data_IF_456983687576
#
_entry.id   IF_456983687576
#
_cell.length_a   1.000
_cell.length_b   1.000
_cell.length_c   1.000
_cell.angle_alpha   90.00
_cell.angle_beta   90.00
_cell.angle_gamma   90.00
#
_symmetry.space_group_name_H-M   'P 1'
#
loop_
_entity.id
_entity.type
_entity.pdbx_description
1 polymer ?
#
# COMPACT_ATOMS: atom_id res chain seq x y z
N UNK A 1 -4.90 14.58 -26.54
CA UNK A 1 -4.30 13.08 -27.00
C UNK A 1 -4.87 12.26 -25.27
N UNK A 2 -5.21 11.12 -25.75
CA UNK A 2 -5.36 10.00 -24.95
C UNK A 2 -4.01 9.59 -24.57
N UNK A 3 -4.27 10.12 -22.96
CA UNK A 3 -3.13 9.76 -21.89
C UNK A 3 -2.60 8.25 -22.42
N UNK A 4 -1.32 7.77 -22.87
CA UNK A 4 -0.76 6.50 -22.79
C UNK A 4 -0.47 5.92 -21.22
N UNK A 5 -1.22 4.82 -20.90
CA UNK A 5 -1.60 3.99 -19.88
C UNK A 5 -0.34 3.72 -19.16
N UNK A 6 0.34 3.45 -19.93
CA UNK A 6 2.05 3.08 -19.27
C UNK A 6 2.74 4.59 -18.59
N UNK A 7 2.52 5.97 -19.88
CA UNK A 7 3.16 6.84 -19.12
C UNK A 7 2.57 7.09 -17.73
N UNK A 8 1.14 7.19 -17.81
CA UNK A 8 0.52 7.42 -16.40
C UNK A 8 1.15 6.80 -15.14
N UNK A 9 0.99 5.66 -15.10
CA UNK A 9 1.64 4.19 -14.16
C UNK A 9 3.09 4.54 -13.91
N UNK A 10 4.24 4.89 -14.79
CA UNK A 10 5.76 5.83 -14.86
C UNK A 10 5.59 6.87 -14.26
N UNK A 11 4.87 8.10 -14.50
CA UNK A 11 4.42 8.75 -13.34
C UNK A 11 4.03 8.33 -12.20
N UNK A 12 2.95 7.60 -11.82
CA UNK A 12 2.42 7.19 -10.45
C UNK A 12 3.50 6.86 -9.68
N UNK A 13 4.48 5.78 -10.71
CA UNK A 13 5.71 5.47 -9.90
C UNK A 13 6.81 6.21 -9.42
N UNK A 14 6.84 7.00 -10.40
CA UNK A 14 7.92 8.33 -10.13
C UNK A 14 7.01 8.88 -8.65
N UNK A 15 6.07 9.32 -8.21
CA UNK A 15 5.36 9.75 -7.02
C UNK A 15 5.65 8.93 -5.87
N UNK A 16 4.93 7.53 -6.29
CA UNK A 16 5.48 6.93 -4.93
C UNK A 16 7.26 7.06 -4.45
N UNK A 17 8.13 6.80 -5.16
CA UNK A 17 9.38 7.18 -5.17
C UNK A 17 9.43 8.33 -4.17
N UNK A 18 9.17 9.45 -4.70
CA UNK A 18 9.26 11.09 -4.51
C UNK A 18 8.70 10.76 -2.81
N UNK A 19 7.28 9.97 -2.51
CA UNK A 19 6.98 10.12 -1.75
C UNK A 19 7.85 9.37 -0.24
N UNK A 20 7.81 8.52 -0.52
CA UNK A 20 9.01 7.80 -0.02
C UNK A 20 10.11 7.94 0.50
N UNK A 21 10.90 8.87 -0.08
CA UNK A 21 12.10 9.96 -0.03
C UNK A 21 11.33 11.10 1.19
N UNK A 22 10.80 11.60 0.74
CA UNK A 22 10.01 12.74 1.94
C UNK A 22 9.73 11.90 3.02
N UNK A 23 8.97 11.02 3.08
CA UNK A 23 8.79 10.42 4.14
C UNK A 23 10.28 9.63 5.06
N UNK A 24 10.90 9.99 4.49
CA UNK A 24 12.52 9.34 4.97
C UNK A 24 13.02 10.08 5.54
N UNK A 25 13.15 11.25 4.79
CA UNK A 25 13.64 12.48 5.59
C UNK A 25 12.97 13.17 6.77
N UNK A 26 11.58 12.89 7.04
CA UNK A 26 10.62 13.14 8.21
C UNK A 26 12.03 13.18 8.97
N UNK A 27 11.76 11.44 9.45
CA UNK A 27 12.73 10.42 10.44
C UNK A 27 13.93 10.38 10.42
N UNK A 28 14.69 10.64 9.39
CA UNK A 28 16.37 10.31 8.87
C UNK A 28 16.28 8.55 8.92
N UNK A 29 15.23 8.35 8.65
CA UNK A 29 15.42 6.35 8.58
C UNK A 29 13.88 6.03 7.37
N UNK A 30 14.23 4.72 7.08
CA UNK A 30 13.05 4.13 6.44
C UNK A 30 13.92 2.76 5.48
N UNK A 31 13.21 2.01 5.38
CA UNK A 31 13.27 1.17 4.05
C UNK A 31 13.43 1.74 2.37
N UNK A 32 14.18 2.43 2.41
CA UNK A 32 13.80 3.91 1.07
C UNK A 32 14.40 2.69 -0.33
N UNK A 33 15.36 2.00 -0.20
CA UNK A 33 16.06 1.09 -1.39
C UNK A 33 14.55 0.18 -1.81
N UNK A 34 14.41 -0.51 -0.65
CA UNK A 34 12.99 -1.30 -0.62
C UNK A 34 11.74 -0.76 -1.59
N UNK A 35 11.47 1.23 -1.30
CA UNK A 35 10.35 1.51 -1.54
C UNK A 35 10.49 2.10 -2.98
N UNK A 36 12.25 1.99 -3.51
CA UNK A 36 12.20 2.48 -4.68
C UNK A 36 12.33 1.27 -5.77
N UNK A 37 12.71 0.45 -5.60
CA UNK A 37 12.28 -1.14 -5.96
C UNK A 37 10.70 -1.69 -6.38
N UNK A 38 10.27 -1.33 -4.76
CA UNK A 38 8.60 -1.93 -5.49
C UNK A 38 7.73 -0.50 -5.95
N UNK A 39 8.41 0.76 -6.32
CA UNK A 39 7.38 1.34 -6.68
C UNK A 39 6.79 0.82 -7.80
N UNK A 40 7.39 0.38 -9.04
CA UNK A 40 6.38 0.17 -10.40
C UNK A 40 5.73 -0.82 -9.81
N UNK A 41 5.73 -1.88 -9.07
CA UNK A 41 4.68 -3.12 -8.70
C UNK A 41 3.61 -2.12 -8.22
N UNK A 42 3.83 -1.26 -6.95
CA UNK A 42 2.62 -0.49 -6.72
C UNK A 42 2.17 0.46 -7.25
N UNK A 43 2.31 1.11 -8.14
CA UNK A 43 1.73 1.71 -9.10
C UNK A 43 0.71 1.01 -10.17
N UNK A 44 1.45 -0.32 -10.68
CA UNK A 44 0.45 -1.39 -11.28
C UNK A 44 -0.63 -1.65 -10.52
N UNK A 45 -0.10 -1.79 -9.15
CA UNK A 45 -1.26 -2.38 -8.18
C UNK A 45 -2.31 -1.28 -8.13
N UNK A 46 -2.00 -0.05 -7.57
CA UNK A 46 -2.75 0.50 -7.13
C UNK A 46 -3.41 1.96 -8.33
N UNK A 47 -2.75 1.70 -9.35
CA UNK A 47 -3.24 2.83 -10.59
C UNK A 47 -4.21 2.07 -11.71
N UNK A 48 -3.73 0.16 -11.46
CA UNK A 48 -4.02 -0.46 -12.71
C UNK A 48 -5.05 -1.93 -12.58
N UNK A 49 -4.37 -2.88 -11.12
CA UNK A 49 -5.16 -3.95 -10.94
C UNK A 49 -5.87 -3.91 -10.08
N UNK A 50 -5.94 -2.82 -8.77
CA UNK A 50 -6.62 -3.38 -7.84
C UNK A 50 -8.20 -2.27 -8.14
N UNK A 51 -9.30 -2.90 -7.86
CA UNK A 51 -10.79 -2.53 -7.92
C UNK A 51 -10.87 -1.87 -6.18
N UNK A 52 -10.70 -0.79 -5.65
CA UNK A 52 -10.87 -0.58 -4.58
C UNK A 52 -11.71 1.14 -4.95
N UNK A 53 -11.82 1.47 -3.95
CA UNK A 53 -12.83 3.23 -3.61
C UNK A 53 -11.47 3.74 -2.62
N UNK A 54 -11.14 4.93 -3.02
CA UNK A 54 -9.56 5.77 -2.13
C UNK A 54 -10.91 6.21 -0.98
N UNK A 55 -12.13 6.61 -1.27
CA UNK A 55 -13.17 7.50 0.19
C UNK A 55 -13.66 6.55 0.83
N UNK A 56 -13.29 4.92 0.47
CA UNK A 56 -13.97 3.74 1.25
C UNK A 56 -13.22 2.35 1.13
N UNK A 57 -11.97 2.77 2.23
CA UNK A 57 -10.94 1.68 1.71
C UNK A 57 -11.30 0.12 2.72
N UNK A 58 -12.77 0.35 3.63
CA UNK A 58 -13.35 -0.75 3.68
C UNK A 58 -14.62 -1.69 3.48
N UNK A 59 -14.86 -0.83 1.91
CA UNK A 59 -15.76 -1.30 0.48
C UNK A 59 -15.68 -2.81 0.92
N UNK A 60 -16.45 -3.53 1.25
CA UNK A 60 -16.12 -5.42 0.95
C UNK A 60 -15.47 -5.73 0.28
N UNK A 61 -16.50 -5.12 -1.36
CA UNK A 61 -16.26 -5.70 -2.89
C UNK A 61 -14.90 -4.93 -3.53
N UNK A 62 -13.79 -4.49 -2.58
CA UNK A 62 -12.34 -4.50 -2.75
C UNK A 62 -11.57 -5.18 -3.15
N UNK A 63 -10.89 -5.14 -4.15
CA UNK A 63 -9.69 -6.03 -4.01
C UNK A 63 -8.76 -6.13 -3.05
N UNK A 64 -7.81 -6.48 -2.51
CA UNK A 64 -6.80 -6.41 -0.94
C UNK A 64 -5.65 -6.79 -1.24
N UNK A 65 -4.59 -5.82 -1.06
CA UNK A 65 -3.51 -6.20 -0.83
C UNK A 65 -2.46 -6.08 0.40
N UNK A 66 -1.50 -6.98 0.73
CA UNK A 66 -1.02 -7.86 1.71
C UNK A 66 0.13 -7.52 1.63
N UNK A 67 0.76 -6.79 2.39
CA UNK A 67 2.73 -6.64 2.04
C UNK A 67 3.00 -7.50 3.41
N UNK A 68 3.12 -8.42 2.70
CA UNK A 68 3.86 -9.78 3.81
C UNK A 68 5.54 -9.16 4.45
N UNK A 69 5.93 -8.45 3.47
CA UNK A 69 7.16 -7.92 4.22
C UNK A 69 6.89 -6.56 4.86
N UNK A 70 6.43 -6.62 6.34
CA UNK A 70 5.81 -5.50 6.36
C UNK A 70 6.92 -3.96 7.27
N UNK A 71 8.14 -4.28 6.80
CA UNK A 71 9.52 -3.56 6.65
C UNK A 71 9.13 -2.78 5.54
N UNK A 72 8.70 -2.89 4.45
CA UNK A 72 8.41 -2.35 3.28
C UNK A 72 7.57 -1.21 3.74
N UNK A 73 6.80 -0.61 4.49
CA UNK A 73 5.12 -0.09 4.98
C UNK A 73 5.77 1.38 4.36
N UNK A 74 6.56 2.12 4.44
CA UNK A 74 7.26 3.01 3.32
C UNK A 74 6.67 3.40 2.20
N UNK A 75 6.99 2.19 1.30
CA UNK A 75 6.71 1.99 -0.09
C UNK A 75 5.15 1.64 -0.21
N UNK A 76 4.28 1.14 0.58
CA UNK A 76 3.38 0.91 0.30
C UNK A 76 2.12 2.37 1.00
N UNK A 77 3.00 2.84 1.92
CA UNK A 77 2.51 4.28 2.58
C UNK A 77 2.07 5.36 1.46
N UNK A 78 3.59 5.42 0.18
CA UNK A 78 3.32 6.60 -0.68
C UNK A 78 2.63 6.16 -2.09
N UNK A 79 2.10 4.46 -1.99
CA UNK A 79 1.17 4.11 -3.09
C UNK A 79 -0.76 4.63 -2.20
N UNK A 80 -0.45 4.52 -1.01
CA UNK A 80 -1.68 4.84 -0.47
C UNK A 80 -1.86 6.79 -1.56
N UNK A 81 -1.19 7.30 -0.28
CA UNK A 81 -0.66 8.56 -0.83
C UNK A 81 -1.20 8.61 -2.70
N UNK A 82 -0.58 8.17 -3.67
CA UNK A 82 -0.79 7.91 -4.50
C UNK A 82 -2.11 7.73 -4.82
N UNK A 83 -2.84 6.92 -4.31
CA UNK A 83 -4.26 6.30 -4.31
C UNK A 83 -5.06 7.19 -3.95
N UNK A 84 -5.13 8.29 -3.31
CA UNK A 84 -5.65 9.11 -2.20
C UNK A 84 -6.14 8.60 -1.11
N UNK A 85 -6.09 7.23 -0.67
CA UNK A 85 -6.24 6.55 0.55
C UNK A 85 -6.07 7.47 1.52
N UNK A 86 -5.17 7.80 1.63
CA UNK A 86 -4.12 8.50 2.99
C UNK A 86 -3.67 9.96 2.09
N UNK A 87 -4.19 11.08 3.16
CA UNK A 87 -3.92 12.38 2.54
C UNK A 87 -2.25 12.49 2.54
N UNK A 88 -1.86 13.60 1.61
CA UNK A 88 -0.85 13.50 1.54
C UNK A 88 0.05 14.53 2.41
N UNK A 89 -0.76 15.51 3.05
CA UNK A 89 -1.32 15.92 4.57
C UNK A 89 -0.01 15.18 5.85
N UNK A 90 -0.60 13.95 5.48
CA UNK A 90 0.08 13.32 7.00
C UNK A 90 1.36 12.62 6.46
N UNK A 91 2.18 12.80 5.54
CA UNK A 91 3.23 12.83 4.91
C UNK A 91 4.72 13.11 5.85
N UNK A 92 4.37 14.26 6.36
CA UNK A 92 5.00 15.05 7.60
C UNK A 92 4.75 13.57 8.95
N UNK A 93 4.13 12.94 9.36
CA UNK A 93 3.71 12.55 10.18
C UNK A 93 4.42 11.07 10.59
N UNK A 94 5.06 10.71 8.64
CA UNK A 94 5.62 9.37 9.01
C UNK A 94 6.37 9.14 10.12
N UNK A 95 6.81 8.02 10.94
CA UNK A 95 7.17 7.26 11.82
C UNK A 95 6.78 7.95 13.60
N UNK A 96 6.63 9.32 13.21
CA UNK A 96 6.43 10.12 14.73
C UNK A 96 4.97 9.29 15.55
N UNK A 97 5.09 9.84 16.85
CA UNK A 97 3.85 9.25 17.62
C UNK A 97 2.75 9.54 17.49
N UNK A 98 1.71 8.63 17.31
CA UNK A 98 0.25 9.10 17.10
C UNK A 98 -0.12 9.36 15.77
N UNK A 99 0.79 8.79 15.04
CA UNK A 99 1.06 8.88 13.09
C UNK A 99 0.03 7.37 13.10
N UNK A 100 -0.70 7.58 12.12
CA UNK A 100 -0.93 7.12 10.70
C UNK A 100 0.03 5.58 10.20
N UNK A 101 1.34 6.79 9.95
CA UNK A 101 2.39 5.95 9.26
C UNK A 101 3.10 5.57 10.07
N UNK A 102 3.30 4.63 11.03
CA UNK A 102 4.19 4.09 11.77
C UNK A 102 5.39 3.19 10.93
N UNK A 103 6.84 3.49 11.28
CA UNK A 103 7.69 2.82 10.70
C UNK A 103 8.08 1.22 10.25
N UNK A 104 6.56 0.79 10.88
CA UNK A 104 6.38 -0.91 10.01
C UNK A 104 5.04 -0.68 10.06
N UNK A 105 4.40 -1.31 9.08
CA UNK A 105 3.06 -1.89 8.10
C UNK A 105 2.01 -2.05 9.73
N UNK A 106 0.90 -1.64 9.75
CA UNK A 106 0.04 -1.58 10.78
C UNK A 106 -1.53 -1.68 10.22
N UNK A 107 -2.04 -2.44 10.09
CA UNK A 107 -4.08 -2.56 9.40
C UNK A 107 -4.32 -1.61 10.51
N UNK A 108 -4.23 -1.75 12.04
CA UNK A 108 -4.68 -0.90 13.12
C UNK A 108 -4.97 0.51 12.59
N UNK A 109 -4.09 0.86 12.07
CA UNK A 109 -3.88 2.64 12.39
C UNK A 109 -3.98 3.04 11.01
N UNK A 110 -3.43 2.51 9.71
CA UNK A 110 -3.48 2.85 8.18
C UNK A 110 -4.44 2.62 7.97
N UNK A 111 -5.03 3.22 7.27
CA UNK A 111 -6.40 2.85 5.85
C UNK A 111 -5.92 2.50 4.37
N UNK A 112 -6.68 1.51 4.29
CA UNK A 112 -6.10 0.29 3.33
C UNK A 112 -5.00 -0.50 3.54
N UNK A 113 -4.55 -0.25 4.49
CA UNK A 113 -3.68 -1.57 5.07
C UNK A 113 -4.33 -3.01 5.70
N UNK A 114 -3.79 -4.03 4.78
CA UNK A 114 -5.17 -5.09 5.34
C UNK A 114 -4.83 -5.90 6.36
N UNK A 115 -3.36 -6.11 6.24
CA UNK A 115 -2.33 -6.46 7.33
C UNK A 115 -1.42 -5.90 8.78
N UNK A 116 -0.98 -6.05 9.26
CA UNK A 116 -0.22 -5.58 10.47
C UNK A 116 1.63 -6.18 10.14
N UNK A 117 2.28 -5.93 9.80
CA UNK A 117 3.37 -6.74 8.96
C UNK A 117 4.36 -7.17 10.10
N UNK A 118 5.74 -7.62 9.91
CA UNK A 118 6.97 -7.35 10.79
C UNK A 118 7.76 -8.91 10.63
N UNK A 119 6.75 -10.08 10.96
CA UNK A 119 7.08 -11.08 11.12
C UNK A 119 6.81 -11.78 9.60
N UNK A 120 7.90 -12.61 9.55
CA UNK A 120 7.97 -12.95 7.78
C UNK A 120 7.31 -14.07 7.90
N UNK A 121 6.09 -14.29 6.09
CA UNK A 121 5.88 -15.60 5.96
C UNK A 121 4.14 -15.76 6.55
N UNK A 122 3.99 -14.86 7.40
CA UNK A 122 2.58 -14.69 7.96
C UNK A 122 1.76 -13.78 6.73
N UNK A 123 2.54 -12.86 6.01
CA UNK A 123 1.25 -12.61 4.58
C UNK A 123 0.69 -13.46 4.04
N UNK A 124 1.15 -14.51 3.67
CA UNK A 124 0.31 -15.81 2.98
C UNK A 124 -0.66 -16.22 3.32
N UNK A 125 -0.52 -16.85 4.58
CA UNK A 125 -1.32 -17.51 5.17
C UNK A 125 -2.82 -16.47 5.26
N UNK A 126 -2.92 -15.05 5.88
CA UNK A 126 -3.81 -14.20 6.00
C UNK A 126 -4.58 -14.23 4.69
N UNK A 127 -3.46 -14.01 3.70
CA UNK A 127 -4.10 -13.79 2.56
C UNK A 127 -5.04 -14.96 1.74
N UNK A 128 -4.31 -16.32 2.33
CA UNK A 128 -5.29 -17.16 1.86
C UNK A 128 -6.59 -17.84 2.60
N UNK A 129 -6.63 -16.98 3.97
CA UNK A 129 -7.86 -16.89 4.85
C UNK A 129 -8.61 -15.84 4.74
N UNK A 130 -7.95 -14.65 3.86
CA UNK A 130 -8.87 -13.20 3.23
C UNK A 130 -9.49 -14.14 1.74
N UNK A 131 -8.99 -14.66 1.01
CA UNK A 131 -9.34 -15.34 -0.32
C UNK A 131 -10.25 -16.38 -0.35
N UNK A 132 -10.44 -17.40 1.11
CA UNK A 132 -11.49 -18.30 1.36
C UNK A 132 -12.44 -17.73 1.96
N UNK A 133 -12.34 -16.77 2.90
CA UNK A 133 -13.48 -15.90 2.99
C UNK A 133 -14.23 -15.19 2.19
N UNK A 134 -13.84 -14.79 1.43
CA UNK A 134 -14.58 -14.17 -0.11
C UNK A 134 -15.41 -15.29 -0.92
N UNK A 135 -14.55 -16.09 -1.06
CA UNK A 135 -15.29 -17.60 -1.71
C UNK A 135 -16.57 -17.57 -0.94
N UNK A 136 -16.22 -18.16 0.11
CA UNK A 136 -17.61 -18.70 0.59
C UNK A 136 -18.33 -17.38 0.84
N UNK A 137 -18.60 -15.68 0.71
CA UNK A 137 -19.22 -15.15 0.21
C UNK A 137 -19.71 -15.06 -1.28
N UNK A 138 -19.06 -15.58 -2.35
CA UNK A 138 -19.43 -15.22 -3.47
C UNK A 138 -18.78 -13.90 -3.87
N UNK A 139 -18.00 -13.75 -3.24
CA UNK A 139 -17.17 -11.81 -3.60
C UNK A 139 -16.15 -12.73 -4.32
N UNK A 140 -16.39 -11.19 -5.66
CA UNK A 140 -15.44 -11.72 -6.74
C UNK A 140 -13.70 -10.90 -6.76
N UNK A 141 -13.94 -10.23 -5.55
CA UNK A 141 -12.33 -9.17 -5.33
C UNK A 141 -11.17 -10.03 -4.92
N UNK A 142 -10.37 -9.88 -5.82
CA UNK A 142 -9.05 -10.76 -5.45
C UNK A 142 -8.24 -9.90 -4.49
N UNK A 143 -7.05 -11.10 -4.17
CA UNK A 143 -6.66 -11.28 -2.79
C UNK A 143 -5.31 -10.86 -3.18
N UNK A 144 -3.96 -9.75 -3.43
CA UNK A 144 -2.68 -9.97 -3.98
C UNK A 144 -2.00 -10.07 -2.62
N UNK A 145 -0.86 -10.60 -2.68
CA UNK A 145 0.29 -10.54 -1.58
C UNK A 145 1.41 -10.55 -2.36
N UNK A 146 2.39 -9.48 -1.62
CA UNK A 146 3.45 -9.55 -2.03
C UNK A 146 4.17 -10.10 -1.29
N UNK A 147 4.65 -11.79 -1.33
CA UNK A 147 5.55 -12.25 -1.13
C UNK A 147 7.02 -11.55 -0.14
#
# INVERSE_FOLDING_TARGET
MQDNPITSLKSAAYRIRRYALQMGAVQGQGYIGQALGMADILAVAYRHALNYRAADPKWEGRDRFLLSHGHYAIALYAALLEAGIVPEAELDSYGSDDSRLPMSGMATYTPGMEMSGGSLGQGLIIAVGMALGLRQKNNKAFVYNSM
#
